data_IF_264907572864
#
_entry.id   IF_264907572864
#
_cell.length_a   1.000
_cell.length_b   1.000
_cell.length_c   1.000
_cell.angle_alpha   90.00
_cell.angle_beta   90.00
_cell.angle_gamma   90.00
#
_symmetry.space_group_name_H-M   'P 1'
#
loop_
_entity.id
_entity.type
_entity.pdbx_description
1 polymer ?
#
# COMPACT_ATOMS: atom_id res chain seq x y z
N UNK A 1 -7.31 13.09 2.25
CA UNK A 1 -6.10 12.71 2.28
C UNK A 1 -5.16 13.42 3.33
N UNK A 2 -4.69 13.23 4.49
CA UNK A 2 -3.85 13.70 5.29
C UNK A 2 -2.02 13.59 4.73
N UNK A 3 -2.08 12.35 4.67
CA UNK A 3 -0.48 11.95 4.88
C UNK A 3 -0.22 10.92 3.43
N UNK A 4 0.48 11.27 2.34
CA UNK A 4 1.34 9.68 1.68
C UNK A 4 2.70 10.00 1.85
N UNK A 5 2.64 8.41 2.13
CA UNK A 5 4.15 8.19 2.85
C UNK A 5 4.92 7.01 2.51
N UNK A 6 6.11 6.50 2.58
CA UNK A 6 6.46 5.07 2.03
C UNK A 6 7.45 5.07 3.50
N UNK A 7 7.59 3.44 3.47
CA UNK A 7 7.90 2.85 4.40
C UNK A 7 8.50 1.39 4.09
N UNK A 8 10.01 1.10 4.48
CA UNK A 8 10.78 -0.03 4.22
C UNK A 8 10.09 -1.25 5.59
N UNK A 9 9.98 -0.51 6.67
CA UNK A 9 9.24 -1.44 7.69
C UNK A 9 7.80 -0.47 8.21
N UNK A 10 6.95 -1.35 7.60
CA UNK A 10 5.61 -0.75 8.55
C UNK A 10 5.18 -0.66 9.84
N UNK A 11 5.66 -2.06 10.45
CA UNK A 11 5.94 -1.96 12.08
C UNK A 11 7.04 -0.93 12.74
N UNK A 12 7.95 -0.78 11.96
CA UNK A 12 8.86 0.36 12.56
C UNK A 12 8.02 1.63 12.67
N UNK A 13 7.88 2.24 11.46
CA UNK A 13 6.93 3.24 10.84
C UNK A 13 5.62 3.31 11.57
N UNK A 14 5.06 2.50 12.28
CA UNK A 14 3.87 2.80 12.92
C UNK A 14 4.06 3.04 14.44
N UNK A 15 5.38 2.22 15.07
CA UNK A 15 5.74 2.63 15.99
C UNK A 15 6.47 3.91 16.72
N UNK A 16 7.60 4.46 15.15
CA UNK A 16 7.87 5.68 15.19
C UNK A 16 6.48 7.06 15.34
N UNK A 17 5.70 6.76 14.60
CA UNK A 17 4.35 7.44 14.51
C UNK A 17 3.40 7.90 15.79
N UNK A 18 3.73 6.69 16.44
CA UNK A 18 2.67 6.77 17.65
C UNK A 18 3.84 6.70 18.92
N UNK A 19 4.89 7.07 18.69
CA UNK A 19 5.76 7.65 19.61
C UNK A 19 6.27 6.63 20.73
N UNK A 20 6.38 5.63 19.99
CA UNK A 20 6.58 4.10 21.07
C UNK A 20 8.53 3.90 20.66
N UNK A 21 8.68 4.49 19.25
CA UNK A 21 10.14 4.17 19.25
C UNK A 21 10.56 6.00 19.06
N UNK A 22 12.01 6.65 19.18
CA UNK A 22 12.31 7.82 19.41
C UNK A 22 12.28 8.67 18.21
N UNK A 23 11.30 9.56 18.04
CA UNK A 23 11.33 10.60 16.85
C UNK A 23 12.62 10.78 16.33
N UNK A 24 12.37 10.22 15.08
CA UNK A 24 13.13 10.35 13.55
C UNK A 24 12.66 11.25 12.86
N UNK A 25 13.52 11.77 12.00
CA UNK A 25 13.01 12.71 11.08
C UNK A 25 12.38 12.36 10.22
N UNK A 26 11.35 13.00 9.58
CA UNK A 26 9.94 12.92 9.29
C UNK A 26 8.51 11.74 10.28
N UNK A 27 9.00 12.13 10.97
CA UNK A 27 7.72 11.01 11.99
C UNK A 27 6.62 12.50 12.07
N UNK A 28 5.20 11.86 12.04
CA UNK A 28 4.26 12.63 11.96
C UNK A 28 3.71 12.32 13.28
N UNK A 29 4.10 12.14 14.40
CA UNK A 29 3.96 12.23 15.67
C UNK A 29 2.64 13.27 16.44
N UNK A 30 3.36 14.35 16.32
CA UNK A 30 2.86 15.57 16.68
C UNK A 30 1.56 16.05 15.88
N UNK A 31 1.45 15.57 14.31
CA UNK A 31 0.08 15.81 13.53
C UNK A 31 -1.00 14.69 14.12
N UNK A 32 -0.26 13.42 14.59
CA UNK A 32 -1.68 12.52 14.91
C UNK A 32 -2.08 13.12 15.95
N UNK A 33 -1.53 13.36 16.79
CA UNK A 33 -1.70 13.82 18.26
C UNK A 33 -2.66 15.08 18.27
N UNK A 34 -2.24 15.97 17.58
CA UNK A 34 -3.11 16.94 16.94
C UNK A 34 -4.38 16.77 16.97
N UNK A 35 -4.34 16.12 15.60
CA UNK A 35 -5.34 15.54 15.03
C UNK A 35 -6.29 14.39 15.83
N UNK A 36 -6.00 13.83 16.77
CA UNK A 36 -6.78 12.73 17.70
C UNK A 36 -7.38 13.56 18.46
N UNK A 37 -6.73 15.04 18.79
CA UNK A 37 -7.43 16.14 19.64
C UNK A 37 -8.30 16.08 19.56
N UNK A 38 -9.00 16.37 18.45
CA UNK A 38 -10.40 16.78 17.84
C UNK A 38 -11.08 15.85 16.57
N UNK A 39 -10.15 14.97 16.51
CA UNK A 39 -11.18 13.88 15.82
C UNK A 39 -10.94 12.23 16.16
N UNK A 40 -11.94 11.40 16.61
CA UNK A 40 -11.98 9.82 16.96
C UNK A 40 -11.02 8.89 15.64
N UNK A 41 -11.29 9.32 14.98
CA UNK A 41 -10.70 8.04 13.85
C UNK A 41 -10.01 8.60 12.93
N UNK A 42 -9.03 7.71 12.71
CA UNK A 42 -8.42 8.35 11.29
C UNK A 42 -7.71 6.70 10.60
N UNK A 43 -8.19 6.84 9.27
CA UNK A 43 -8.15 5.86 8.02
C UNK A 43 -6.15 5.63 7.75
N UNK A 44 -6.63 4.34 6.87
CA UNK A 44 -5.33 4.46 6.72
C UNK A 44 -5.76 3.51 5.51
N UNK A 45 -4.67 3.52 4.21
CA UNK A 45 -4.27 2.42 2.72
C UNK A 45 -3.23 2.09 3.24
N UNK A 46 -2.33 1.02 2.81
CA UNK A 46 -1.27 0.47 2.45
C UNK A 46 -1.45 0.10 0.75
N UNK A 47 -0.69 0.16 0.47
CA UNK A 47 -0.07 -0.01 -1.26
C UNK A 47 1.23 -1.11 -0.68
N UNK A 48 1.06 -2.65 -1.35
CA UNK A 48 2.32 -3.38 -0.86
C UNK A 48 3.31 -3.54 -2.37
N UNK A 49 4.45 -3.14 -2.81
CA UNK A 49 4.59 -3.51 -4.29
C UNK A 49 5.33 -5.04 -4.38
N UNK A 50 5.18 -5.63 -3.66
CA UNK A 50 5.81 -7.18 -3.21
C UNK A 50 5.40 -8.18 -2.34
N UNK A 51 4.65 -9.10 -2.48
CA UNK A 51 4.39 -10.23 -1.38
C UNK A 51 5.40 -10.35 -0.67
N UNK A 52 6.64 -10.51 -1.31
CA UNK A 52 8.09 -10.86 -0.50
C UNK A 52 8.02 -9.25 0.74
N UNK A 53 7.97 -7.96 -0.20
CA UNK A 53 7.95 -6.96 0.92
C UNK A 53 7.11 -6.78 1.82
N UNK A 54 6.37 -7.65 2.46
CA UNK A 54 5.65 -8.04 3.65
C UNK A 54 6.17 -8.26 4.90
N UNK A 55 5.77 -8.17 6.46
CA UNK A 55 5.95 -8.43 7.56
C UNK A 55 6.31 -9.82 7.75
N UNK A 56 5.94 -11.05 6.44
CA UNK A 56 6.36 -12.25 6.40
C UNK A 56 7.58 -12.24 6.44
N UNK A 57 7.83 -11.58 5.31
CA UNK A 57 9.80 -11.77 4.78
C UNK A 57 10.71 -11.37 6.39
N UNK A 58 9.94 -10.92 7.17
CA UNK A 58 10.60 -10.74 8.65
C UNK A 58 11.06 -12.32 9.52
N UNK A 59 9.02 -12.73 9.29
CA UNK A 59 9.52 -14.17 9.41
C UNK A 59 10.38 -15.13 8.81
N UNK A 60 10.40 -14.78 7.75
CA UNK A 60 10.59 -15.97 6.50
C UNK A 60 12.15 -15.50 6.06
N UNK A 61 12.70 -14.82 6.66
CA UNK A 61 13.77 -14.41 6.29
C UNK A 61 14.76 -15.66 6.27
N UNK A 62 14.86 -16.59 6.60
CA UNK A 62 15.28 -18.12 6.41
C UNK A 62 15.31 -18.38 4.79
N UNK A 63 13.91 -18.54 4.69
CA UNK A 63 13.67 -19.15 3.38
C UNK A 63 13.91 -18.49 2.17
N UNK A 64 14.29 -16.56 2.68
CA UNK A 64 14.24 -15.67 1.31
C UNK A 64 16.65 -16.39 1.32
N UNK A 65 16.93 -16.36 2.11
CA UNK A 65 18.42 -16.64 2.06
C UNK A 65 18.26 -17.96 1.54
N UNK A 66 17.47 -18.84 2.11
CA UNK A 66 17.68 -20.27 0.98
C UNK A 66 17.45 -19.85 -0.62
N UNK A 67 16.56 -19.20 -1.11
CA UNK A 67 16.04 -19.02 -2.11
C UNK A 67 17.04 -18.14 -2.64
N UNK A 68 17.40 -17.12 -2.11
CA UNK A 68 18.53 -16.21 -3.08
C UNK A 68 19.85 -16.85 -3.52
N UNK A 69 20.61 -17.66 -2.15
CA UNK A 69 21.59 -19.08 -2.39
C UNK A 69 21.24 -19.66 -3.62
N UNK A 70 19.77 -20.34 -4.03
CA UNK A 70 20.09 -21.12 -5.05
C UNK A 70 19.64 -20.33 -6.68
N UNK A 71 19.42 -19.22 -6.39
CA UNK A 71 19.95 -18.02 -7.25
C UNK A 71 20.71 -17.89 -8.10
N UNK A 72 21.85 -17.71 -7.05
CA UNK A 72 22.98 -17.29 -6.95
C UNK A 72 22.76 -15.12 -7.21
N UNK A 73 21.78 -14.89 -6.04
CA UNK A 73 21.56 -13.67 -5.99
C UNK A 73 21.38 -13.44 -4.64
N UNK A 74 22.45 -11.91 -4.16
CA UNK A 74 22.13 -11.57 -2.72
C UNK A 74 21.03 -11.16 -2.38
N UNK A 75 20.49 -11.80 -0.93
CA UNK A 75 19.34 -11.54 -0.35
C UNK A 75 18.61 -10.17 -0.44
N UNK A 76 19.73 -8.76 -0.47
CA UNK A 76 19.48 -8.00 -0.36
C UNK A 76 19.00 -7.22 -1.83
N UNK A 77 19.42 -8.09 -2.90
CA UNK A 77 18.95 -7.48 -3.87
C UNK A 77 17.41 -8.00 -4.59
N UNK A 78 17.15 -9.09 -3.72
CA UNK A 78 15.60 -9.73 -4.01
C UNK A 78 14.86 -8.71 -3.01
N UNK A 79 15.28 -7.97 -1.96
CA UNK A 79 14.39 -6.59 -1.04
C UNK A 79 15.47 -5.56 -1.26
N UNK A 80 16.07 -5.59 -2.83
CA UNK A 80 16.77 -4.44 -3.09
C UNK A 80 16.40 -3.15 -3.19
N UNK A 81 17.49 -1.94 -3.50
CA UNK A 81 17.78 -0.67 -3.63
C UNK A 81 16.26 -0.16 -5.26
N UNK A 82 16.39 -1.23 -6.17
CA UNK A 82 15.13 -1.04 -7.04
C UNK A 82 13.72 -1.22 -6.45
N UNK A 83 14.07 -2.01 -5.16
CA UNK A 83 12.55 -2.02 -4.46
C UNK A 83 11.99 -0.84 -3.81
N UNK A 84 13.11 -0.07 -3.09
CA UNK A 84 13.08 1.13 -2.82
C UNK A 84 12.94 2.44 -3.74
N UNK A 85 13.42 1.98 -4.36
CA UNK A 85 12.96 3.41 -5.68
C UNK A 85 11.93 3.19 -6.31
N UNK A 86 11.15 2.12 -6.42
CA UNK A 86 9.83 1.68 -7.01
C UNK A 86 8.70 2.13 -5.65
N UNK A 87 8.95 1.97 -4.71
CA UNK A 87 8.56 2.41 -3.67
C UNK A 87 8.10 3.84 -3.19
N UNK A 88 9.43 4.50 -3.94
CA UNK A 88 9.52 5.78 -3.89
C UNK A 88 9.04 6.42 -4.93
N UNK A 89 8.88 5.93 -6.29
CA UNK A 89 8.42 6.13 -7.48
C UNK A 89 6.97 6.33 -7.10
N UNK A 90 5.91 5.36 -6.36
CA UNK A 90 4.92 5.09 -5.91
C UNK A 90 4.62 6.47 -5.15
N UNK A 91 5.08 6.71 -4.13
CA UNK A 91 5.02 7.82 -3.15
C UNK A 91 4.72 8.82 -3.63
N UNK A 92 5.76 9.17 -4.94
CA UNK A 92 6.20 10.45 -6.11
C UNK A 92 4.36 11.00 -7.04
N UNK A 93 3.92 9.34 -7.62
CA UNK A 93 2.71 9.20 -8.53
C UNK A 93 1.91 9.43 -7.01
N UNK A 94 1.28 9.13 -6.36
CA UNK A 94 0.23 9.66 -5.44
C UNK A 94 -0.01 11.08 -4.77
N UNK A 95 1.34 11.43 -4.42
CA UNK A 95 1.75 12.67 -3.72
C UNK A 95 1.15 13.47 -4.97
N UNK A 96 2.06 13.50 -6.20
CA UNK A 96 1.52 14.54 -7.43
C UNK A 96 0.14 14.54 -8.18
N UNK A 97 -0.34 13.05 -7.71
CA UNK A 97 -1.71 12.77 -8.06
C UNK A 97 -2.81 14.12 -7.34
N UNK A 98 -2.18 13.81 -6.25
CA UNK A 98 -3.16 14.48 -5.41
C UNK A 98 -2.81 16.33 -5.54
N UNK A 99 -1.84 16.10 -5.66
CA UNK A 99 -1.30 18.14 -5.96
C UNK A 99 -2.16 18.43 -7.32
N UNK A 100 -2.20 17.51 -8.35
CA UNK A 100 -2.56 17.99 -9.08
C UNK A 100 -4.06 17.97 -9.51
N UNK A 101 -4.76 16.93 -8.48
CA UNK A 101 -6.36 16.82 -8.20
C UNK A 101 -6.65 18.33 -7.27
N UNK A 102 -6.34 18.31 -6.47
CA UNK A 102 -6.81 19.46 -5.20
C UNK A 102 -5.76 20.98 -5.10
N UNK A 103 -4.49 20.60 -6.23
CA UNK A 103 -4.07 22.22 -5.86
C UNK A 103 -2.69 22.49 -5.12
N UNK A 104 -2.71 21.64 -4.17
CA UNK A 104 -1.72 21.48 -3.18
C UNK A 104 -1.72 20.27 -2.53
N UNK A 105 0.07 19.82 -1.98
CA UNK A 105 -0.16 18.87 -1.31
C UNK A 105 -0.97 18.11 0.03
N UNK A 106 -1.08 17.21 -0.05
CA UNK A 106 -1.34 16.81 1.30
C UNK A 106 -1.15 17.23 2.45
N UNK A 107 -2.04 18.15 3.48
CA UNK A 107 -1.45 18.88 4.59
C UNK A 107 -0.39 18.57 5.31
N UNK A 108 0.07 17.21 5.55
CA UNK A 108 1.07 16.49 6.28
C UNK A 108 2.36 16.16 5.52
N UNK A 109 2.24 16.70 4.01
CA UNK A 109 3.47 16.15 3.31
C UNK A 109 4.13 17.78 2.96
N UNK A 110 5.26 17.73 3.10
CA UNK A 110 6.03 19.03 2.80
C UNK A 110 6.55 19.08 1.55
N UNK A 111 6.96 17.90 0.56
CA UNK A 111 7.63 17.80 -0.45
C UNK A 111 6.86 16.40 -0.91
N UNK A 112 6.78 17.34 -2.40
CA UNK A 112 6.35 15.93 -3.21
C UNK A 112 7.18 14.68 -3.80
N UNK A 113 7.88 14.09 -2.73
CA UNK A 113 8.34 13.09 -2.47
C UNK A 113 9.04 12.68 -4.01
N UNK A 114 9.13 11.45 -4.83
CA UNK A 114 10.03 11.24 -6.13
C UNK A 114 9.99 12.09 -7.29
N UNK A 115 10.65 12.75 -8.03
CA UNK A 115 10.86 13.16 -9.17
C UNK A 115 10.31 12.21 -10.16
N UNK A 116 10.86 11.05 -9.96
CA UNK A 116 10.80 9.97 -10.91
C UNK A 116 9.37 9.51 -10.78
N UNK A 117 8.90 9.52 -9.46
CA UNK A 117 7.44 9.09 -9.35
C UNK A 117 6.29 10.29 -9.81
N UNK A 118 6.60 11.71 -10.13
CA UNK A 118 5.99 12.85 -10.26
C UNK A 118 5.86 12.49 -11.82
N UNK A 119 6.46 12.25 -12.55
CA UNK A 119 6.62 12.56 -14.07
C UNK A 119 6.30 11.72 -14.73
N UNK A 120 5.51 10.58 -13.77
CA UNK A 120 4.55 9.59 -14.09
C UNK A 120 3.17 9.05 -14.12
N UNK A 121 2.74 10.19 -13.71
CA UNK A 121 1.51 10.49 -13.17
C UNK A 121 0.68 10.60 -14.35
N UNK A 122 -0.21 9.72 -14.60
CA UNK A 122 -1.19 9.66 -15.43
C UNK A 122 -2.87 9.93 -15.12
N UNK A 123 -3.29 9.85 -15.78
CA UNK A 123 -5.08 10.88 -15.73
C UNK A 123 -5.70 9.21 -14.26
N UNK A 124 -5.30 7.79 -14.71
CA UNK A 124 -5.77 6.80 -13.71
C UNK A 124 -5.22 7.29 -12.57
N UNK A 125 -4.10 7.55 -12.51
CA UNK A 125 -3.80 7.85 -11.04
C UNK A 125 -4.54 9.20 -10.45
N UNK A 126 -4.88 9.95 -11.12
CA UNK A 126 -5.53 11.13 -10.43
C UNK A 126 -6.57 10.26 -9.94
N UNK A 127 -7.47 9.63 -10.70
CA UNK A 127 -8.82 8.92 -10.48
C UNK A 127 -8.63 7.94 -8.94
N UNK A 128 -7.40 7.33 -8.96
CA UNK A 128 -7.03 6.62 -7.64
C UNK A 128 -7.47 7.49 -6.65
N UNK A 129 -6.57 8.43 -6.50
CA UNK A 129 -6.46 9.42 -5.53
C UNK A 129 -7.70 10.03 -4.93
N UNK A 130 -8.61 10.29 -6.25
CA UNK A 130 -9.75 11.00 -5.74
C UNK A 130 -10.82 9.83 -5.16
N UNK A 131 -10.86 8.39 -4.97
CA UNK A 131 -11.31 7.33 -4.57
C UNK A 131 -11.24 7.82 -3.52
N UNK A 132 -10.02 7.88 -2.98
CA UNK A 132 -9.59 7.92 -1.18
C UNK A 132 -9.81 9.34 -0.97
N UNK A 133 -10.33 10.17 -1.30
CA UNK A 133 -10.84 10.82 -1.03
C UNK A 133 -12.69 11.36 -0.91
N UNK A 134 -13.25 10.06 -1.25
CA UNK A 134 -14.52 10.41 -1.22
C UNK A 134 -15.13 9.98 -0.25
N UNK A 135 -15.40 10.26 0.68
CA UNK A 135 -15.99 9.39 2.46
C UNK A 135 -16.69 8.20 2.08
N UNK A 136 -18.05 8.59 0.91
CA UNK A 136 -18.82 7.78 0.90
C UNK A 136 -18.68 6.35 0.02
N UNK A 137 -16.90 6.18 -0.33
CA UNK A 137 -17.34 5.18 -1.52
C UNK A 137 -16.23 4.23 -1.08
N UNK A 138 -15.25 4.65 0.00
CA UNK A 138 -14.40 3.49 0.58
C UNK A 138 -14.54 2.40 1.18
N UNK A 139 -15.67 2.27 1.49
CA UNK A 139 -16.07 1.25 2.26
C UNK A 139 -16.24 -0.12 1.14
N UNK A 140 -16.71 0.27 0.27
CA UNK A 140 -16.71 -0.66 -1.53
C UNK A 140 -15.82 -0.69 -2.45
N UNK A 141 -14.96 0.24 -2.34
CA UNK A 141 -13.94 0.82 -3.59
C UNK A 141 -13.10 -0.15 -3.57
N UNK A 142 -12.89 -0.89 -4.77
CA UNK A 142 -12.19 -2.14 -4.44
C UNK A 142 -10.17 -1.99 -4.89
N UNK A 143 -9.90 -0.10 -4.41
CA UNK A 143 -8.45 0.43 -4.67
C UNK A 143 -8.24 0.00 -3.03
N UNK A 144 -9.17 0.08 -2.28
CA UNK A 144 -9.46 -0.29 -0.59
C UNK A 144 -9.01 -1.35 -0.34
N UNK A 145 -8.69 -1.56 0.62
CA UNK A 145 -8.77 -2.81 1.59
C UNK A 145 -10.10 -3.22 1.83
N UNK A 146 -10.28 -4.78 1.90
CA UNK A 146 -10.99 -5.09 2.62
C UNK A 146 -11.36 -5.37 3.21
N UNK A 147 -10.56 -5.38 4.62
CA UNK A 147 -10.51 -5.79 5.68
C UNK A 147 -9.64 -4.23 6.61
N UNK A 148 -9.70 -4.06 7.70
CA UNK A 148 -8.45 -3.39 8.87
C UNK A 148 -7.35 -4.58 9.10
N UNK A 149 -6.55 -3.26 9.32
CA UNK A 149 -5.21 -4.42 10.01
C UNK A 149 -5.59 -5.49 10.91
N UNK A 150 -6.68 -4.82 12.03
CA UNK A 150 -7.10 -5.87 12.89
C UNK A 150 -7.52 -7.24 12.32
N UNK A 151 -8.82 -7.26 11.16
CA UNK A 151 -8.76 -8.58 10.40
C UNK A 151 -8.05 -9.19 9.76
N UNK A 152 -6.72 -8.54 9.43
CA UNK A 152 -6.05 -9.48 8.19
C UNK A 152 -4.96 -10.24 9.65
N UNK A 153 -4.57 -9.40 10.93
CA UNK A 153 -3.80 -10.00 11.75
C UNK A 153 -4.67 -11.54 12.04
N UNK A 154 -5.81 -11.43 12.57
CA UNK A 154 -6.48 -12.47 13.04
C UNK A 154 -6.98 -13.34 12.07
N UNK A 155 -7.02 -12.82 10.49
CA UNK A 155 -7.48 -13.98 9.65
C UNK A 155 -6.41 -14.14 8.51
N UNK A 156 -5.23 -15.02 8.73
CA UNK A 156 -4.69 -15.41 7.55
C UNK A 156 -5.01 -15.43 5.90
N UNK A 157 -5.97 -15.74 5.92
CA UNK A 157 -6.90 -16.43 5.03
C UNK A 157 -7.20 -15.03 3.87
N UNK A 158 -7.74 -13.95 4.76
CA UNK A 158 -8.05 -12.65 4.18
C UNK A 158 -6.56 -11.82 4.08
N UNK A 159 -5.32 -11.89 4.95
CA UNK A 159 -4.56 -11.12 4.56
C UNK A 159 -3.74 -11.89 3.15
N UNK A 160 -4.17 -13.15 2.84
CA UNK A 160 -3.60 -13.82 1.38
C UNK A 160 -4.63 -13.34 0.38
N UNK A 161 -5.59 -13.11 0.29
CA UNK A 161 -6.58 -12.08 -0.35
C UNK A 161 -6.46 -10.62 -0.78
N UNK A 162 -5.83 -10.29 0.48
CA UNK A 162 -5.88 -8.43 0.30
C UNK A 162 -4.37 -8.26 -0.60
N UNK A 163 -3.26 -9.68 -0.27
CA UNK A 163 -1.92 -9.66 -0.69
C UNK A 163 -2.35 -9.80 -2.13
N UNK A 164 -3.20 -10.47 -2.50
CA UNK A 164 -3.10 -10.89 -4.19
C UNK A 164 -3.92 -9.55 -4.36
N UNK A 165 -4.87 -8.56 -4.00
CA UNK A 165 -5.50 -8.15 -4.38
C UNK A 165 -4.63 -6.58 -4.48
N UNK A 166 -3.61 -6.12 -3.83
CA UNK A 166 -2.30 -5.62 -3.68
C UNK A 166 -1.77 -5.39 -5.11
N UNK A 167 -1.42 -6.67 -5.62
CA UNK A 167 -0.58 -6.83 -7.10
C UNK A 167 -1.57 -6.39 -8.18
N UNK A 168 -2.89 -6.48 -8.02
CA UNK A 168 -3.71 -5.62 -8.96
C UNK A 168 -3.80 -3.92 -8.45
N UNK A 169 -3.38 -3.53 -7.68
CA UNK A 169 -3.33 -2.52 -7.19
C UNK A 169 -2.16 -1.84 -7.44
N UNK A 170 -1.46 -2.33 -7.25
CA UNK A 170 0.15 -1.81 -8.00
C UNK A 170 0.31 -1.91 -9.35
N UNK A 171 -0.12 -2.66 -10.40
CA UNK A 171 -0.56 -2.32 -12.10
C UNK A 171 -1.74 -0.58 -12.20
N UNK A 172 -2.36 -0.70 -11.14
CA UNK A 172 -3.06 0.24 -11.41
C UNK A 172 -1.64 1.64 -11.51
N UNK A 173 -1.30 1.53 -10.47
CA UNK A 173 -0.23 2.42 -9.98
C UNK A 173 0.98 2.63 -11.01
N UNK A 174 1.81 1.22 -11.22
CA UNK A 174 2.55 1.64 -12.11
C UNK A 174 2.44 1.81 -13.22
N UNK A 175 1.66 0.99 -14.11
CA UNK A 175 1.13 1.12 -15.39
C UNK A 175 -0.22 1.56 -15.94
N UNK A 176 -0.73 2.14 -14.58
CA UNK A 176 -1.91 3.04 -15.43
C UNK A 176 -3.66 2.44 -15.66
N UNK A 177 -3.21 1.05 -15.29
CA UNK A 177 -4.32 -0.09 -15.99
C UNK A 177 -5.37 0.36 -15.41
N UNK A 178 -6.77 0.19 -15.91
CA UNK A 178 -7.89 -0.09 -15.03
C UNK A 178 -8.29 -0.77 -14.15
N UNK A 179 -8.68 -1.10 -13.36
CA UNK A 179 -8.77 -2.23 -11.88
C UNK A 179 -9.40 -3.56 -12.49
N UNK A 180 -10.25 -3.38 -13.38
CA UNK A 180 -10.80 -5.12 -14.26
C UNK A 180 -9.37 -5.41 -14.76
N UNK A 181 -8.90 -4.73 -15.53
CA UNK A 181 -7.73 -5.38 -16.68
C UNK A 181 -6.47 -5.71 -15.66
N UNK A 182 -6.29 -4.98 -14.99
CA UNK A 182 -5.20 -5.68 -13.81
C UNK A 182 -5.48 -6.47 -13.07
N UNK A 183 -6.58 -6.78 -12.20
CA UNK A 183 -7.33 -7.56 -11.53
C UNK A 183 -7.49 -8.97 -12.66
N UNK A 184 -7.68 -8.50 -13.99
CA UNK A 184 -7.56 -10.11 -14.62
C UNK A 184 -6.12 -10.41 -15.51
N UNK A 185 -5.15 -9.44 -15.48
CA UNK A 185 -3.45 -9.61 -15.55
C UNK A 185 -3.06 -10.53 -14.53
N UNK A 186 -3.54 -10.21 -13.50
CA UNK A 186 -2.91 -11.04 -12.28
C UNK A 186 -3.69 -12.56 -12.14
N UNK A 187 -5.35 -12.08 -12.39
CA UNK A 187 -6.01 -14.02 -12.65
C UNK A 187 -5.65 -14.74 -13.68
N UNK A 188 -5.11 -14.74 -14.92
CA UNK A 188 -4.38 -15.20 -15.43
C UNK A 188 -3.61 -16.12 -15.23
N UNK A 189 -2.54 -15.56 -14.44
CA UNK A 189 -1.45 -16.43 -13.97
C UNK A 189 -1.79 -17.01 -11.84
N UNK A 190 -2.80 -16.88 -11.53
CA UNK A 190 -3.19 -17.39 -10.66
C UNK A 190 -3.53 -18.80 -10.61
N UNK A 191 -2.34 -19.65 -10.85
CA UNK A 191 -1.91 -21.32 -10.67
C UNK A 191 -3.18 -21.80 -9.70
N UNK A 192 -3.40 -20.82 -8.14
CA UNK A 192 -3.80 -21.87 -7.20
C UNK A 192 -4.82 -21.50 -7.01
N UNK A 193 -5.71 -20.47 -8.07
CA UNK A 193 -6.93 -20.13 -7.41
C UNK A 193 -8.03 -19.25 -6.47
N UNK A 194 -6.66 -18.55 -6.12
CA UNK A 194 -6.91 -17.75 -5.30
C UNK A 194 -8.07 -16.55 -5.09
N UNK A 195 -8.36 -16.18 -6.78
CA UNK A 195 -9.77 -15.52 -7.39
C UNK A 195 -10.53 -15.85 -6.66
N UNK A 196 -11.00 -17.27 -7.60
CA UNK A 196 -12.04 -17.54 -7.02
C UNK A 196 -12.46 -18.17 -6.20
N UNK A 197 -11.70 -18.57 -5.04
CA UNK A 197 -11.74 -18.92 -3.27
C UNK A 197 -12.57 -17.22 -2.82
N UNK A 198 -11.92 -16.24 -3.50
CA UNK A 198 -12.67 -14.69 -2.93
C UNK A 198 -13.94 -14.86 -3.24
N UNK A 199 -14.40 -15.43 -4.64
CA UNK A 199 -15.81 -14.90 -5.25
C UNK A 199 -16.85 -16.26 -4.18
N UNK A 200 -16.12 -17.12 -3.87
CA UNK A 200 -16.77 -18.21 -3.08
C UNK A 200 -17.17 -17.83 -1.85
N UNK A 201 -16.05 -17.05 -1.21
CA UNK A 201 -15.77 -16.76 0.01
C UNK A 201 -16.96 -15.69 0.51
N UNK A 202 -17.22 -15.09 -1.03
CA UNK A 202 -17.80 -13.36 -1.07
C UNK A 202 -16.78 -12.33 -0.48
N UNK A 203 -15.55 -12.85 0.23
CA UNK A 203 -14.57 -11.68 0.25
C UNK A 203 -14.73 -10.08 -0.71
N UNK A 204 -14.84 -10.54 -1.95
CA UNK A 204 -15.08 -9.43 -3.45
C UNK A 204 -16.05 -8.08 -2.84
N UNK A 205 -16.84 -8.69 -2.19
CA UNK A 205 -18.02 -8.03 -2.16
C UNK A 205 -18.20 -7.59 -0.23
N UNK A 206 -17.10 -8.27 0.37
CA UNK A 206 -17.01 -8.09 1.91
C UNK A 206 -16.78 -6.07 1.99
N UNK A 207 -17.32 -5.55 2.62
CA UNK A 207 -17.37 -3.88 3.17
C UNK A 207 -16.57 -3.52 4.21
N UNK A 208 -15.37 -3.00 4.08
CA UNK A 208 -14.74 -2.40 5.06
C UNK A 208 -15.27 -1.54 6.06
N UNK A 209 -15.50 -2.06 7.37
CA UNK A 209 -16.05 -1.74 8.56
C UNK A 209 -15.01 -1.20 9.37
N UNK A 210 -15.08 0.42 9.87
CA UNK A 210 -14.16 1.02 10.49
C UNK A 210 -15.11 1.49 11.80
#
# INVERSE_FOLDING_TARGET
VLYIGLAGDLAERFRQHNGILPIKEGSKQKKIEEYFSKNERLGYTIFVKSPLSQPLVHRNKTLYEKFARQQNTPVEDLLSEQGRDDIKRVEGILIESFRRKYGHFPPWNNIGGSVAGQNRVIENNINIVKSFCTPDDYAINPIVSRSTIRELSQNPEWAWYENYLHGARMNLLMLGMEYNDALDLINRNDTIGTFERMKETGYLKKRLIV
#
